data_IF_188796614622
#
_entry.id   IF_188796614622
#
_cell.length_a   1.000
_cell.length_b   1.000
_cell.length_c   1.000
_cell.angle_alpha   90.00
_cell.angle_beta   90.00
_cell.angle_gamma   90.00
#
_symmetry.space_group_name_H-M   'P 1'
#
loop_
_entity.id
_entity.type
_entity.pdbx_description
1 polymer ?
#
# COMPACT_ATOMS: atom_id res chain seq x y z
N UNK A 1 18.74 -21.73 -1.40
CA UNK A 1 17.50 -21.58 -2.30
C UNK A 1 18.41 -22.94 -2.57
N UNK A 2 18.09 -23.88 -3.13
CA UNK A 2 18.91 -25.26 -3.84
C UNK A 2 20.04 -24.69 -4.96
N UNK A 3 20.34 -23.97 -5.21
CA UNK A 3 20.91 -22.62 -5.78
C UNK A 3 22.01 -22.18 -5.68
N UNK A 4 22.30 -22.41 -3.78
CA UNK A 4 22.66 -21.83 -2.70
C UNK A 4 22.30 -20.36 -3.04
N UNK A 5 21.15 -19.72 -3.66
CA UNK A 5 21.55 -18.38 -3.33
C UNK A 5 20.54 -17.88 -1.77
N UNK A 6 20.67 -16.56 -1.38
CA UNK A 6 20.13 -16.64 0.29
C UNK A 6 18.56 -16.34 -0.38
N UNK A 7 17.63 -17.13 0.31
CA UNK A 7 16.53 -17.11 0.60
C UNK A 7 15.84 -16.04 1.52
N UNK A 8 15.91 -16.52 2.58
CA UNK A 8 15.23 -15.27 3.73
C UNK A 8 16.33 -15.36 5.02
N UNK A 9 16.50 -13.55 4.64
CA UNK A 9 16.96 -12.86 6.48
C UNK A 9 16.27 -12.64 7.17
N UNK A 10 16.36 -13.19 8.52
CA UNK A 10 15.92 -12.48 9.91
C UNK A 10 16.41 -11.79 10.58
N UNK A 11 16.49 -10.78 10.69
CA UNK A 11 17.04 -9.83 11.65
C UNK A 11 16.52 -9.48 12.77
N UNK A 12 17.00 -9.47 14.10
CA UNK A 12 16.78 -8.82 15.16
C UNK A 12 17.24 -7.70 15.80
N UNK A 13 16.95 -6.35 15.96
CA UNK A 13 17.40 -5.20 16.79
C UNK A 13 16.80 -4.69 18.05
N UNK A 14 17.28 -5.03 19.27
CA UNK A 14 16.27 -5.22 20.46
C UNK A 14 15.49 -5.57 20.23
N UNK A 15 13.88 -4.91 20.24
CA UNK A 15 12.67 -5.15 20.37
C UNK A 15 12.30 -5.35 18.67
N UNK A 16 12.32 -4.92 17.66
CA UNK A 16 12.23 -5.57 16.53
C UNK A 16 13.05 -6.52 15.66
N UNK A 17 12.40 -6.92 14.79
CA UNK A 17 11.96 -8.10 13.98
C UNK A 17 11.70 -7.92 12.45
N UNK A 18 12.91 -7.72 11.73
CA UNK A 18 12.76 -7.83 10.46
C UNK A 18 12.77 -8.95 9.68
N UNK A 19 11.70 -9.97 8.70
CA UNK A 19 12.15 -10.93 8.14
C UNK A 19 11.95 -10.68 6.20
N UNK A 20 12.99 -10.63 6.01
CA UNK A 20 12.90 -10.23 4.56
C UNK A 20 13.09 -11.45 3.57
N UNK A 21 12.50 -11.89 2.30
CA UNK A 21 12.81 -12.71 1.34
C UNK A 21 13.21 -12.15 0.03
N UNK A 22 13.98 -13.20 -0.24
CA UNK A 22 14.89 -12.53 -1.60
C UNK A 22 14.58 -13.82 -3.14
N UNK A 23 14.98 -12.88 -3.80
CA UNK A 23 14.61 -13.89 -5.16
C UNK A 23 15.53 -14.55 -5.15
N UNK A 24 15.51 -15.69 -6.04
CA UNK A 24 16.54 -16.69 -6.32
C UNK A 24 17.70 -16.18 -7.16
N UNK A 25 18.37 -15.54 -6.62
CA UNK A 25 19.50 -14.86 -7.73
C UNK A 25 20.89 -14.90 -7.45
N UNK A 26 21.89 -15.02 -7.72
CA UNK A 26 23.03 -14.88 -7.32
C UNK A 26 23.67 -13.58 -7.40
N UNK A 27 23.00 -12.26 -7.57
CA UNK A 27 23.51 -10.95 -7.78
C UNK A 27 22.22 -10.10 -7.81
N UNK A 28 22.27 -8.69 -7.23
CA UNK A 28 21.11 -7.96 -7.37
C UNK A 28 19.53 -8.48 -7.24
N UNK A 29 19.81 -9.33 -6.57
CA UNK A 29 18.27 -10.13 -5.91
C UNK A 29 17.72 -9.29 -5.48
N UNK A 30 16.12 -9.42 -5.92
CA UNK A 30 15.19 -8.61 -5.47
C UNK A 30 13.90 -8.61 -4.21
N UNK A 31 14.14 -7.94 -3.72
CA UNK A 31 13.01 -8.49 -2.52
C UNK A 31 11.81 -8.90 -2.95
N UNK A 32 11.39 -9.93 -2.50
CA UNK A 32 9.99 -10.46 -2.55
C UNK A 32 9.33 -10.25 -1.57
N UNK A 33 9.43 -10.27 -0.30
CA UNK A 33 8.55 -9.57 0.61
C UNK A 33 9.17 -9.16 1.90
N UNK A 34 8.77 -8.23 2.71
CA UNK A 34 9.41 -7.81 4.23
C UNK A 34 8.37 -7.57 4.91
N UNK A 35 8.53 -8.28 6.21
CA UNK A 35 8.00 -8.49 7.04
C UNK A 35 8.42 -7.98 8.59
N UNK A 36 7.58 -6.45 9.30
CA UNK A 36 8.53 -6.14 10.62
C UNK A 36 7.83 -6.27 11.40
N UNK A 37 8.21 -6.83 13.33
CA UNK A 37 7.46 -6.99 13.88
C UNK A 37 6.74 -5.28 14.63
N UNK A 38 6.50 -4.58 14.05
CA UNK A 38 5.65 -3.49 14.26
C UNK A 38 4.28 -3.65 13.21
N UNK A 39 4.21 -4.48 12.57
CA UNK A 39 3.35 -5.16 11.86
C UNK A 39 2.76 -4.14 10.50
N UNK A 40 4.12 -3.60 9.69
CA UNK A 40 4.32 -3.94 8.24
C UNK A 40 4.75 -4.69 8.08
N UNK A 41 4.19 -5.27 6.88
CA UNK A 41 4.29 -6.08 5.85
C UNK A 41 3.85 -5.83 4.49
N UNK A 42 5.00 -6.35 3.60
CA UNK A 42 4.48 -6.21 2.28
C UNK A 42 5.38 -7.34 1.41
N UNK A 43 4.43 -7.39 0.71
CA UNK A 43 4.60 -8.84 -0.31
C UNK A 43 4.71 -8.46 -1.81
N UNK A 44 5.64 -8.75 -3.16
CA UNK A 44 5.72 -8.04 -3.78
C UNK A 44 5.39 -9.35 -5.23
N UNK A 45 4.93 -8.82 -6.36
CA UNK A 45 5.18 -9.99 -7.44
C UNK A 45 6.72 -9.96 -8.28
N UNK A 46 7.02 -10.84 -9.29
CA UNK A 46 8.21 -10.94 -9.71
C UNK A 46 8.39 -9.72 -10.45
N UNK A 47 7.77 -8.87 -11.22
CA UNK A 47 8.24 -7.40 -11.70
C UNK A 47 7.86 -6.30 -10.75
N UNK A 48 8.55 -6.20 -9.25
CA UNK A 48 8.37 -5.78 -8.17
C UNK A 48 7.44 -4.52 -8.00
N UNK A 49 6.24 -5.07 -8.55
CA UNK A 49 5.04 -4.36 -7.99
C UNK A 49 4.54 -4.82 -6.86
N UNK A 50 3.72 -3.91 -6.01
CA UNK A 50 3.37 -4.37 -4.50
C UNK A 50 2.14 -5.03 -4.99
N UNK A 51 1.95 -6.45 -3.77
CA UNK A 51 1.02 -7.45 -4.07
C UNK A 51 0.26 -7.15 -3.18
N UNK A 52 1.34 -7.26 -2.25
CA UNK A 52 0.21 -6.99 -1.00
C UNK A 52 1.04 -6.19 0.02
N UNK A 53 0.06 -4.95 0.64
CA UNK A 53 0.83 -4.72 1.72
C UNK A 53 -0.57 -4.60 3.17
N UNK A 54 0.47 -4.42 3.83
CA UNK A 54 -0.57 -4.47 5.65
C UNK A 54 -0.07 -3.96 6.53
N UNK A 55 -0.74 -3.47 7.25
CA UNK A 55 -0.31 -2.62 8.97
C UNK A 55 -0.66 -3.43 10.09
N UNK A 56 -0.73 -2.69 11.32
CA UNK A 56 -1.65 -3.16 12.26
C UNK A 56 -3.11 -2.84 12.39
N UNK A 57 -3.85 -2.23 11.31
CA UNK A 57 -5.15 -2.23 11.21
C UNK A 57 -5.81 -3.07 10.03
N UNK A 58 -5.05 -3.95 8.79
CA UNK A 58 -5.81 -4.15 8.06
C UNK A 58 -4.35 -4.51 7.17
N UNK A 59 -5.04 -4.62 6.00
CA UNK A 59 -4.42 -4.68 4.48
C UNK A 59 -5.18 -4.80 3.33
N UNK A 60 -4.38 -4.45 1.53
CA UNK A 60 -5.06 -4.44 0.75
C UNK A 60 -4.34 -5.02 0.14
N UNK A 61 -5.00 -6.41 -0.83
CA UNK A 61 -4.19 -7.12 -2.18
C UNK A 61 -4.51 -5.94 -3.69
N UNK A 62 -2.87 -5.84 -3.87
CA UNK A 62 -3.46 -5.43 -5.99
C UNK A 62 -3.07 -6.06 -6.57
N UNK A 63 -3.59 -5.84 -8.04
CA UNK A 63 -3.12 -6.38 -8.79
C UNK A 63 -1.84 -6.23 -9.15
N UNK A 64 -1.32 -6.21 -10.28
CA UNK A 64 -0.19 -6.16 -11.16
C UNK A 64 0.21 -4.83 -11.60
N UNK A 65 -1.40 -3.86 -11.86
CA UNK A 65 -1.24 -2.71 -12.17
C UNK A 65 -1.16 -1.77 -11.23
N UNK A 66 -1.15 -2.12 -10.18
CA UNK A 66 -1.68 -1.80 -8.52
C UNK A 66 -2.55 -1.43 -7.96
N UNK A 67 -3.70 -1.69 -9.35
CA UNK A 67 -5.17 -1.14 -8.76
C UNK A 67 -5.48 -2.06 -7.65
N UNK A 68 -6.21 -1.75 -6.65
CA UNK A 68 -6.77 -2.15 -5.37
C UNK A 68 -7.98 -3.28 -5.95
N UNK A 69 -7.96 -4.75 -5.48
CA UNK A 69 -8.55 -5.63 -5.62
C UNK A 69 -9.55 -5.89 -4.41
N UNK A 70 -8.47 -6.20 -3.10
CA UNK A 70 -9.50 -6.57 -2.05
C UNK A 70 -8.79 -5.52 -0.42
N UNK A 71 -9.79 -5.11 -0.42
CA UNK A 71 -9.17 -4.78 1.28
C UNK A 71 -9.85 -5.13 2.29
N UNK A 72 -9.42 -5.41 3.64
CA UNK A 72 -9.55 -5.92 4.87
C UNK A 72 -8.37 -5.16 6.18
N UNK A 73 -9.74 -5.47 7.20
CA UNK A 73 -9.32 -4.81 8.20
C UNK A 73 -9.56 -5.65 9.13
N UNK A 74 -8.56 -6.15 10.45
CA UNK A 74 -8.22 -6.82 11.42
C UNK A 74 -9.25 -6.84 12.67
N UNK A 75 -9.97 -7.52 13.67
CA UNK A 75 -11.33 -8.28 13.82
C UNK A 75 -11.09 -6.89 15.30
N UNK A 76 -9.66 -6.48 15.82
CA UNK A 76 -9.14 -5.72 16.91
C UNK A 76 -8.91 -4.31 16.50
N UNK A 77 -9.06 -3.89 14.98
CA UNK A 77 -8.44 -2.73 14.95
C UNK A 77 -9.86 -1.64 15.83
N UNK A 78 -9.13 -1.06 16.73
CA UNK A 78 -9.95 0.15 17.19
C UNK A 78 -11.01 0.77 16.55
N UNK A 79 -10.17 1.40 15.01
CA UNK A 79 -11.23 1.95 14.05
C UNK A 79 -12.35 1.78 14.00
N UNK A 80 -13.83 1.57 14.66
CA UNK A 80 -14.92 0.66 14.29
C UNK A 80 -16.02 1.96 13.94
N UNK A 81 -15.29 2.43 13.04
CA UNK A 81 -16.64 3.44 12.50
C UNK A 81 -16.70 3.11 10.69
N UNK A 82 -16.42 2.03 10.25
CA UNK A 82 -16.48 1.60 9.19
C UNK A 82 -16.66 0.26 8.78
N UNK A 83 -17.52 0.18 7.43
CA UNK A 83 -17.28 -1.44 7.61
C UNK A 83 -16.80 -2.35 7.41
N UNK A 84 -16.59 -3.13 8.35
CA UNK A 84 -15.21 -4.01 8.64
C UNK A 84 -15.68 -5.16 7.56
N UNK A 85 -14.71 -4.90 6.90
CA UNK A 85 -14.62 -6.64 5.42
C UNK A 85 -13.65 -7.56 6.23
N UNK A 86 -14.14 -8.48 6.95
CA UNK A 86 -13.47 -9.34 7.48
C UNK A 86 -12.04 -10.20 6.31
N UNK A 87 -10.92 -10.48 7.13
CA UNK A 87 -9.97 -11.17 5.89
C UNK A 87 -10.66 -12.55 5.77
N UNK A 88 -10.43 -12.87 4.58
CA UNK A 88 -10.63 -14.37 3.71
C UNK A 88 -9.03 -14.97 3.55
N UNK A 89 -8.71 -16.04 4.05
CA UNK A 89 -7.33 -16.33 3.79
C UNK A 89 -6.74 -16.59 2.64
N UNK A 90 -5.61 -15.59 2.52
CA UNK A 90 -4.77 -15.17 1.97
C UNK A 90 -3.30 -16.13 1.33
N UNK A 91 -3.12 -17.00 0.42
CA UNK A 91 -2.23 -17.91 0.31
C UNK A 91 -1.36 -17.12 -0.89
N UNK A 92 0.07 -17.14 -1.09
CA UNK A 92 0.55 -16.27 -2.58
C UNK A 92 1.73 -17.16 -2.66
N UNK A 93 2.25 -17.89 -3.64
CA UNK A 93 3.61 -18.54 -3.81
C UNK A 93 4.59 -16.97 -4.42
N UNK A 94 5.24 -16.22 -3.56
CA UNK A 94 6.43 -15.51 -4.10
C UNK A 94 7.24 -15.90 -5.18
N UNK A 95 7.82 -17.43 -5.33
CA UNK A 95 8.45 -18.28 -6.37
C UNK A 95 8.14 -19.45 -5.83
N UNK A 96 8.98 -20.41 -6.57
CA UNK A 96 8.67 -21.64 -6.51
C UNK A 96 9.31 -21.88 -5.09
N UNK A 97 9.94 -21.70 -4.26
CA UNK A 97 10.08 -22.39 -2.84
C UNK A 97 9.41 -21.74 -1.76
N UNK A 98 9.51 -20.27 -1.96
CA UNK A 98 8.67 -19.46 -0.82
C UNK A 98 7.34 -19.13 -1.33
N UNK A 99 5.87 -19.35 -0.33
CA UNK A 99 5.19 -19.04 -0.03
C UNK A 99 4.96 -18.40 1.44
N UNK A 100 3.51 -17.23 1.28
CA UNK A 100 3.27 -16.55 2.47
C UNK A 100 1.87 -16.89 2.59
N UNK A 101 0.97 -17.54 4.05
CA UNK A 101 -0.10 -17.32 4.20
C UNK A 101 -0.37 -16.47 5.55
N UNK A 102 -1.50 -15.75 5.19
CA UNK A 102 -2.40 -14.67 6.13
C UNK A 102 -3.36 -15.89 6.10
N UNK A 103 -3.94 -15.85 7.88
CA UNK A 103 -5.29 -16.16 8.68
C UNK A 103 -5.29 -15.10 8.88
N UNK A 104 -5.00 -14.48 10.14
CA UNK A 104 -4.94 -13.45 11.02
C UNK A 104 -3.75 -12.69 10.85
N UNK A 105 -3.75 -11.31 11.97
CA UNK A 105 -2.58 -10.28 12.26
C UNK A 105 -1.32 -10.65 12.84
N UNK A 106 -1.81 -11.69 13.64
CA UNK A 106 -0.75 -12.73 14.15
C UNK A 106 -0.54 -14.18 14.00
N UNK A 107 -0.83 -14.41 12.90
CA UNK A 107 -1.10 -15.98 11.81
C UNK A 107 -0.20 -15.73 10.67
N UNK A 108 0.59 -15.21 10.44
CA UNK A 108 1.07 -14.98 9.11
C UNK A 108 2.34 -15.87 8.82
N UNK A 109 2.39 -16.45 8.01
CA UNK A 109 3.47 -17.57 8.08
C UNK A 109 4.00 -17.52 6.61
N UNK A 110 5.48 -17.52 6.56
CA UNK A 110 6.24 -17.86 5.60
C UNK A 110 6.28 -19.00 5.50
N UNK A 111 6.62 -19.92 4.51
CA UNK A 111 6.95 -21.07 4.17
C UNK A 111 8.37 -21.21 3.28
N UNK A 112 9.17 -22.17 3.33
CA UNK A 112 10.28 -22.60 2.90
C UNK A 112 9.83 -23.94 2.19
N UNK A 113 9.72 -24.56 0.77
CA UNK A 113 9.97 -26.08 0.51
C UNK A 113 10.76 -25.86 -0.51
N UNK A 114 11.77 -27.31 -0.33
CA UNK A 114 12.68 -27.26 -1.12
C UNK A 114 12.86 -28.87 -0.60
N UNK A 115 13.42 -29.42 -1.61
CA UNK A 115 14.29 -31.09 -1.41
C UNK A 115 13.01 -32.02 -0.75
N UNK A 116 11.94 -31.86 -0.54
CA UNK A 116 11.02 -32.74 0.16
C UNK A 116 10.68 -32.04 1.49
N UNK A 117 12.18 -30.72 2.13
CA UNK A 117 12.15 -30.68 3.17
C UNK A 117 11.08 -29.29 3.38
N UNK A 118 10.38 -28.90 4.52
CA UNK A 118 9.61 -27.92 4.69
C UNK A 118 9.84 -26.76 5.98
N UNK A 119 10.62 -25.27 5.98
CA UNK A 119 10.36 -24.69 6.73
C UNK A 119 9.44 -23.71 7.45
N UNK A 120 8.92 -23.77 8.45
CA UNK A 120 7.60 -22.26 8.20
C UNK A 120 8.14 -21.40 9.67
N UNK A 121 7.91 -20.04 9.16
CA UNK A 121 8.46 -18.97 9.74
C UNK A 121 7.18 -18.13 10.26
N UNK A 122 6.64 -17.81 11.53
CA UNK A 122 5.55 -17.24 11.67
C UNK A 122 6.34 -15.79 11.78
N UNK A 123 5.78 -14.52 11.22
CA UNK A 123 5.83 -13.31 11.10
C UNK A 123 4.80 -12.51 11.29
N UNK A 124 3.37 -13.29 11.84
CA UNK A 124 2.85 -12.05 12.19
C UNK A 124 2.68 -11.96 13.61
N UNK A 125 2.27 -10.57 13.65
CA UNK A 125 2.35 -9.59 15.16
C UNK A 125 1.38 -9.37 15.60
N UNK A 126 1.13 -10.23 17.02
CA UNK A 126 0.22 -9.37 18.04
C UNK A 126 0.38 -8.05 18.25
N UNK A 127 0.04 -6.78 17.41
CA UNK A 127 0.65 -5.86 17.70
C UNK A 127 -1.02 -5.16 18.88
N UNK A 128 -0.60 -4.84 19.95
CA UNK A 128 -1.92 -4.43 20.92
C UNK A 128 -1.84 -2.93 20.43
N UNK A 129 -2.70 -2.11 20.37
CA UNK A 129 -2.99 -0.66 20.38
C UNK A 129 -2.34 -0.28 21.61
N UNK A 130 -0.61 -0.32 22.49
CA UNK A 130 -1.09 -0.19 23.65
C UNK A 130 -0.79 1.36 23.85
N UNK A 131 -1.82 2.04 23.43
CA UNK A 131 -2.11 3.74 23.87
C UNK A 131 -3.09 4.11 23.00
N UNK A 132 -4.06 4.67 24.09
CA UNK A 132 -5.45 4.92 23.72
C UNK A 132 -5.37 6.67 23.53
N UNK A 133 -4.17 7.33 23.92
CA UNK A 133 -3.98 8.83 23.62
C UNK A 133 -3.31 9.25 22.31
N UNK A 134 -2.94 8.31 21.45
CA UNK A 134 -2.29 8.91 19.78
C UNK A 134 -2.64 7.96 18.22
N UNK A 135 -3.57 7.75 18.71
CA UNK A 135 -3.97 7.23 17.51
C UNK A 135 -4.87 8.40 16.60
N UNK A 136 -5.08 8.73 15.24
CA UNK A 136 -5.88 9.58 14.82
C UNK A 136 -7.25 9.06 14.59
N UNK A 137 -8.43 9.87 14.51
CA UNK A 137 -9.79 9.50 14.63
C UNK A 137 -10.04 8.96 13.12
N UNK A 138 -10.67 7.79 12.94
CA UNK A 138 -10.98 6.95 11.77
C UNK A 138 -11.14 7.60 10.38
N UNK A 139 -10.89 6.96 9.12
CA UNK A 139 -10.71 7.32 8.00
C UNK A 139 -9.89 8.69 7.41
N UNK A 140 -9.25 9.18 8.63
CA UNK A 140 -8.21 10.28 8.02
C UNK A 140 -7.30 10.03 7.09
N UNK A 141 -7.31 10.14 5.86
CA UNK A 141 -5.91 9.54 5.09
C UNK A 141 -5.05 10.50 5.80
N UNK A 142 -3.80 9.99 5.87
CA UNK A 142 -2.56 10.51 6.50
C UNK A 142 -2.73 11.68 5.40
N UNK A 143 -1.92 12.77 6.28
CA UNK A 143 -1.15 14.04 5.11
C UNK A 143 -0.69 13.61 4.07
N UNK A 144 0.52 12.89 4.16
CA UNK A 144 0.82 12.17 2.91
C UNK A 144 0.10 11.42 1.78
N UNK A 145 -0.55 11.11 2.28
CA UNK A 145 -1.91 10.27 1.50
C UNK A 145 -2.66 11.18 0.63
N UNK A 146 -3.10 12.42 1.51
CA UNK A 146 -3.80 13.68 0.50
C UNK A 146 -2.97 14.15 -0.27
N UNK A 147 -1.50 14.81 0.07
CA UNK A 147 -0.68 14.85 -0.85
C UNK A 147 -0.66 14.45 -1.74
N UNK A 148 -0.75 12.63 -1.82
CA UNK A 148 -0.46 11.90 -3.11
C UNK A 148 -1.46 11.99 -3.83
N UNK A 149 -2.93 11.67 -2.94
CA UNK A 149 -3.94 12.34 -4.11
C UNK A 149 -3.80 13.14 -4.82
N UNK A 150 -3.80 14.39 -3.88
CA UNK A 150 -3.52 15.93 -4.94
C UNK A 150 -2.59 16.04 -5.64
N UNK A 151 -1.35 15.21 -5.81
CA UNK A 151 -0.67 15.39 -6.81
C UNK A 151 -1.10 14.55 -8.05
N UNK A 152 -1.53 12.70 -7.40
CA UNK A 152 -2.22 12.10 -8.59
C UNK A 152 -2.68 13.06 -9.48
N UNK A 153 -4.26 13.71 -8.75
CA UNK A 153 -5.03 14.72 -9.76
C UNK A 153 -4.19 15.67 -10.48
N UNK A 154 -3.20 16.23 -10.31
CA UNK A 154 -2.47 17.22 -10.96
C UNK A 154 -2.04 16.33 -12.35
N UNK A 155 -1.00 15.65 -11.88
CA UNK A 155 -0.26 14.29 -12.77
C UNK A 155 -1.71 14.26 -13.77
N UNK A 156 -2.61 14.30 -13.38
CA UNK A 156 -3.53 13.79 -14.39
C UNK A 156 -4.23 14.73 -15.24
N UNK A 157 -4.45 15.87 -14.79
CA UNK A 157 -4.40 17.01 -15.51
C UNK A 157 -3.44 17.50 -16.52
N UNK A 158 -2.41 17.58 -16.08
CA UNK A 158 -1.16 17.33 -16.63
C UNK A 158 -1.27 16.84 -17.80
N UNK A 159 -1.46 15.48 -17.72
CA UNK A 159 -2.04 14.75 -19.08
C UNK A 159 -2.75 15.20 -20.05
N UNK A 160 -3.83 15.33 -19.29
CA UNK A 160 -5.12 15.58 -20.18
C UNK A 160 -4.67 16.91 -21.21
N UNK A 161 -4.23 18.16 -20.06
CA UNK A 161 -3.70 19.11 -21.20
C UNK A 161 -2.76 19.08 -21.97
N UNK A 162 -1.87 17.73 -21.82
CA UNK A 162 -0.61 17.03 -22.97
C UNK A 162 -1.65 16.53 -24.55
N UNK A 163 -2.37 15.96 -23.74
CA UNK A 163 -3.26 15.14 -24.55
C UNK A 163 -3.99 16.25 -25.95
N UNK A 164 -4.54 17.66 -24.81
CA UNK A 164 -5.51 18.42 -25.69
C UNK A 164 -4.40 19.05 -26.35
N UNK A 165 -3.09 20.21 -26.70
CA UNK A 165 -2.24 19.83 -26.90
C UNK A 165 -1.78 19.41 -28.14
N UNK A 166 -1.21 18.07 -28.50
CA UNK A 166 -1.24 17.05 -29.31
C UNK A 166 -2.85 16.62 -30.35
N UNK A 167 -3.85 17.13 -29.67
CA UNK A 167 -4.93 17.09 -30.70
C UNK A 167 -5.38 18.21 -30.84
N UNK A 168 -5.22 19.07 -30.42
CA UNK A 168 -5.67 20.56 -31.32
C UNK A 168 -4.36 21.70 -31.14
N UNK A 169 -3.51 21.30 -31.83
CA UNK A 169 -2.26 22.43 -31.41
C UNK A 169 -2.66 24.08 -31.90
N UNK A 170 -3.67 24.57 -32.36
CA UNK A 170 -3.94 25.61 -32.83
C UNK A 170 -4.73 26.26 -32.20
N UNK A 171 -5.41 25.44 -30.81
CA UNK A 171 -6.39 26.17 -29.74
C UNK A 171 -5.45 27.04 -28.67
N UNK A 172 -5.93 28.50 -28.71
CA UNK A 172 -4.92 29.72 -27.97
C UNK A 172 -6.10 29.21 -26.38
N UNK A 173 -7.16 28.74 -26.71
CA UNK A 173 -8.35 28.82 -25.15
C UNK A 173 -8.34 27.54 -24.89
N UNK A 174 -7.02 26.76 -23.87
CA UNK A 174 -6.84 25.74 -23.50
C UNK A 174 -6.98 25.70 -22.15
N UNK A 175 -7.40 26.86 -21.16
CA UNK A 175 -7.94 27.19 -19.84
C UNK A 175 -9.11 27.26 -20.02
N UNK A 176 -10.12 27.66 -21.18
CA UNK A 176 -11.06 27.60 -20.79
C UNK A 176 -12.10 25.89 -21.27
N UNK A 177 -11.54 25.05 -21.62
CA UNK A 177 -11.50 23.54 -22.03
C UNK A 177 -11.94 23.24 -20.52
N UNK A 178 -13.25 22.52 -20.33
CA UNK A 178 -13.44 21.87 -19.01
C UNK A 178 -12.90 20.31 -19.02
N UNK A 179 -12.28 20.28 -18.01
CA UNK A 179 -11.63 18.67 -17.80
C UNK A 179 -12.76 17.46 -17.62
N UNK A 180 -12.28 16.29 -18.17
CA UNK A 180 -12.92 15.25 -17.88
C UNK A 180 -13.62 14.93 -16.63
N UNK A 181 -15.14 14.82 -16.83
CA UNK A 181 -15.58 14.41 -15.54
C UNK A 181 -15.05 13.36 -14.47
N UNK A 182 -14.07 12.53 -14.94
CA UNK A 182 -13.58 11.62 -14.13
C UNK A 182 -12.45 12.66 -12.99
N UNK A 183 -12.29 13.51 -13.49
CA UNK A 183 -11.03 14.60 -12.84
C UNK A 183 -11.83 15.29 -12.11
N UNK A 184 -12.74 16.12 -12.83
CA UNK A 184 -13.65 16.72 -11.51
C UNK A 184 -14.11 16.01 -10.62
N UNK A 185 -14.36 14.66 -10.48
CA UNK A 185 -15.03 14.05 -9.97
C UNK A 185 -13.97 13.73 -8.47
N UNK A 186 -12.72 13.38 -9.28
CA UNK A 186 -11.68 13.15 -8.14
C UNK A 186 -11.45 14.19 -7.34
N UNK A 187 -11.25 15.62 -8.05
CA UNK A 187 -10.55 16.52 -7.53
C UNK A 187 -12.00 16.61 -6.53
N UNK A 188 -13.34 16.92 -6.55
CA UNK A 188 -14.02 16.83 -5.75
C UNK A 188 -13.91 16.25 -4.51
N UNK A 189 -13.14 14.71 -4.28
CA UNK A 189 -13.29 13.76 -3.48
C UNK A 189 -12.13 13.95 -2.74
N UNK A 190 -11.05 14.83 -3.73
CA UNK A 190 -9.95 15.06 -2.35
C UNK A 190 -10.49 16.31 -2.13
N UNK A 191 -11.13 17.33 -2.47
CA UNK A 191 -11.03 18.22 -1.18
C UNK A 191 -12.31 18.00 -0.24
N UNK A 192 -13.14 17.54 -0.67
CA UNK A 192 -14.18 16.80 0.53
C UNK A 192 -13.41 16.23 1.39
N UNK A 193 -12.39 15.07 1.02
CA UNK A 193 -11.37 14.55 2.10
C UNK A 193 -10.67 15.75 3.17
N UNK A 194 -10.47 17.07 2.43
CA UNK A 194 -9.36 17.79 3.33
C UNK A 194 -10.62 18.24 4.10
N UNK A 195 -12.51 18.77 4.01
CA UNK A 195 -12.76 18.88 4.74
C UNK A 195 -13.31 18.10 5.84
N UNK A 196 -13.26 16.81 5.47
CA UNK A 196 -13.40 15.85 6.42
C UNK A 196 -12.49 15.56 7.84
N UNK A 197 -11.50 15.81 7.36
CA UNK A 197 -10.52 15.34 8.13
C UNK A 197 -9.42 16.70 8.99
N UNK A 198 -9.34 16.30 10.16
CA UNK A 198 -8.74 17.37 10.90
C UNK A 198 -7.40 17.54 10.72
N UNK A 199 -7.31 18.08 9.30
CA UNK A 199 -6.33 18.64 8.55
C UNK A 199 -5.88 20.30 8.62
N UNK A 200 -4.61 20.87 8.98
CA UNK A 200 -4.42 22.23 9.22
C UNK A 200 -4.46 22.74 8.13
N UNK A 201 -4.70 24.25 8.21
CA UNK A 201 -5.23 24.94 7.39
C UNK A 201 -4.29 25.47 6.08
N UNK A 202 -2.81 25.13 6.48
CA UNK A 202 -1.66 24.98 5.74
C UNK A 202 -1.95 23.81 4.42
N UNK A 203 -2.12 23.02 4.79
CA UNK A 203 -1.98 21.35 4.40
C UNK A 203 -3.45 21.86 3.26
N UNK A 204 -4.50 22.07 4.03
CA UNK A 204 -5.55 22.50 3.09
C UNK A 204 -5.25 23.19 1.86
N UNK A 205 -4.67 24.32 2.21
CA UNK A 205 -4.15 25.59 1.34
C UNK A 205 -3.48 25.17 0.17
N UNK A 206 -2.22 24.20 0.77
CA UNK A 206 -1.56 23.28 0.00
C UNK A 206 -1.94 22.26 -1.41
N UNK A 207 -2.94 21.45 -1.07
CA UNK A 207 -3.88 20.38 -0.96
C UNK A 207 -4.24 21.24 -2.33
N UNK A 208 -5.48 22.55 -1.96
CA UNK A 208 -6.36 23.24 -3.17
C UNK A 208 -5.19 23.59 -4.27
N UNK A 209 -4.13 24.22 -3.57
CA UNK A 209 -3.26 25.19 -4.79
C UNK A 209 -2.87 23.87 -5.90
N UNK A 210 -2.14 22.94 -5.66
CA UNK A 210 -1.74 21.78 -6.09
C UNK A 210 -2.95 21.21 -7.26
N UNK A 211 -4.01 20.78 -6.75
CA UNK A 211 -5.28 20.52 -7.33
C UNK A 211 -6.00 21.56 -8.36
N UNK A 212 -5.84 22.85 -7.78
CA UNK A 212 -6.04 23.94 -8.92
C UNK A 212 -5.14 24.34 -10.02
N UNK A 213 -3.76 24.13 -9.92
CA UNK A 213 -2.67 24.45 -10.44
C UNK A 213 -2.56 23.48 -12.10
#
# INVERSE_FOLDING_TARGET
>A
YPSGNLAIIVARDKNRLICIVQEDKPSHAGIQAVFQSNGRNTCYYPNRAVWINMNIQGGQYLDQAGNRVRRWTWPNSIMSSGAQVPLSPIFISLNLYVGVRILSQDKITVSFLAMGQQAKFNVGTKAQVSDVGRLPPSAHLSEDELLLLAFRVRILRLFDRLRGCLNFPSNEQWDKIKPPAYLITQTLKVLQFCTISDVSDELRSSVRAIVNA
#
